data_IF_602383253417
#
_entry.id   IF_602383253417
#
_cell.length_a   1.000
_cell.length_b   1.000
_cell.length_c   1.000
_cell.angle_alpha   90.00
_cell.angle_beta   90.00
_cell.angle_gamma   90.00
#
_symmetry.space_group_name_H-M   'P 1'
#
loop_
_entity.id
_entity.type
_entity.pdbx_description
1 polymer ?
#
# COMPACT_ATOMS: atom_id res chain seq x y z
N UNK A 1 -4.93 20.41 27.43
CA UNK A 1 -6.14 20.06 27.10
C UNK A 1 -6.59 18.19 27.04
N UNK A 2 -6.98 17.99 27.98
CA UNK A 2 -7.24 16.14 27.88
C UNK A 2 -8.09 15.17 26.91
N UNK A 3 -9.17 16.49 26.84
CA UNK A 3 -10.16 16.15 25.97
C UNK A 3 -9.63 15.67 24.12
N UNK A 4 -8.74 16.49 23.86
CA UNK A 4 -8.08 16.25 22.44
C UNK A 4 -7.59 14.83 22.26
N UNK A 5 -6.87 14.87 23.65
CA UNK A 5 -6.26 13.76 23.57
C UNK A 5 -7.34 12.20 23.69
N UNK A 6 -7.89 12.17 24.63
CA UNK A 6 -9.25 11.16 24.29
C UNK A 6 -9.89 10.62 23.04
N UNK A 7 -10.18 11.75 22.20
CA UNK A 7 -10.67 11.57 20.73
C UNK A 7 -9.96 11.18 19.59
N UNK A 8 -8.51 11.67 19.63
CA UNK A 8 -7.73 10.73 19.26
C UNK A 8 -7.35 9.41 19.91
N UNK A 9 -7.43 8.98 20.60
CA UNK A 9 -7.33 7.79 20.97
C UNK A 9 -8.63 6.64 20.99
N UNK A 10 -9.40 7.35 20.69
CA UNK A 10 -10.90 6.32 20.01
C UNK A 10 -10.83 6.46 18.74
N UNK A 11 -10.07 7.50 18.03
CA UNK A 11 -10.09 7.46 16.47
C UNK A 11 -9.06 6.10 16.44
N UNK A 12 -7.72 5.93 17.01
CA UNK A 12 -7.03 4.98 16.63
C UNK A 12 -7.44 3.53 17.02
N UNK A 13 -7.71 3.92 17.98
CA UNK A 13 -8.45 2.10 18.36
C UNK A 13 -9.87 1.63 17.71
N UNK A 14 -10.34 2.87 16.66
CA UNK A 14 -11.79 2.42 16.08
C UNK A 14 -10.76 2.01 14.45
N UNK A 15 -9.90 2.61 13.72
CA UNK A 15 -8.95 2.22 13.17
C UNK A 15 -8.50 0.67 13.17
N UNK A 16 -7.76 0.61 14.07
CA UNK A 16 -7.27 -0.79 14.41
C UNK A 16 -8.07 -1.73 14.86
N UNK A 17 -9.16 -1.48 14.94
CA UNK A 17 -10.07 -2.41 15.20
C UNK A 17 -10.83 -2.32 13.76
N UNK A 18 -11.21 -1.93 12.91
CA UNK A 18 -11.65 -1.94 11.47
C UNK A 18 -10.58 -2.86 11.06
N UNK A 19 -9.43 -2.94 11.05
CA UNK A 19 -8.37 -3.36 10.16
C UNK A 19 -7.94 -4.63 10.60
N UNK A 20 -8.54 -4.90 11.68
CA UNK A 20 -8.24 -6.25 12.71
C UNK A 20 -9.75 -7.09 11.97
N UNK A 21 -10.90 -6.35 11.71
CA UNK A 21 -12.19 -7.19 11.26
C UNK A 21 -12.07 -7.35 9.73
N UNK A 22 -10.92 -6.63 9.12
CA UNK A 22 -10.90 -6.92 7.77
C UNK A 22 -10.00 -7.59 7.50
N UNK A 23 -9.31 -8.09 8.51
CA UNK A 23 -8.24 -9.16 8.73
C UNK A 23 -8.25 -10.55 8.69
N UNK A 24 -9.21 -10.96 9.64
CA UNK A 24 -10.35 -11.48 9.60
C UNK A 24 -11.08 -11.90 8.93
N UNK A 25 -11.79 -11.36 8.35
CA UNK A 25 -12.94 -11.52 7.14
C UNK A 25 -12.22 -11.89 5.67
N UNK A 26 -10.79 -11.17 5.10
CA UNK A 26 -10.14 -11.23 4.13
C UNK A 26 -9.27 -12.81 4.35
N UNK A 27 -8.85 -13.29 5.25
CA UNK A 27 -8.01 -13.99 5.85
C UNK A 27 -8.62 -15.33 6.20
N UNK A 28 -9.85 -15.25 6.88
CA UNK A 28 -10.60 -16.47 6.79
C UNK A 28 -10.66 -17.63 5.84
N UNK A 29 -11.20 -17.03 4.15
CA UNK A 29 -11.25 -17.87 2.74
C UNK A 29 -10.40 -18.84 2.75
N UNK A 30 -9.05 -18.15 2.51
CA UNK A 30 -7.78 -18.92 2.57
C UNK A 30 -7.29 -20.14 3.55
N UNK A 31 -7.18 -19.52 4.95
CA UNK A 31 -7.29 -20.54 6.31
C UNK A 31 -8.30 -21.41 6.19
N UNK A 32 -9.65 -21.61 6.05
CA UNK A 32 -10.64 -22.66 5.55
C UNK A 32 -10.79 -24.01 4.56
N UNK A 33 -9.76 -22.78 3.44
CA UNK A 33 -9.75 -23.99 2.32
C UNK A 33 -8.41 -24.71 2.70
N UNK A 34 -7.44 -24.26 3.20
CA UNK A 34 -6.34 -24.55 3.51
C UNK A 34 -6.34 -25.96 4.27
N UNK A 35 -7.56 -25.84 5.54
CA UNK A 35 -7.60 -26.54 6.37
C UNK A 35 -8.39 -27.85 6.04
N UNK A 36 -9.32 -26.96 4.88
CA UNK A 36 -10.06 -28.87 3.99
C UNK A 36 -9.63 -29.28 2.95
N UNK A 37 -8.16 -28.50 2.40
CA UNK A 37 -7.41 -29.54 1.68
C UNK A 37 -6.48 -30.55 2.07
N UNK A 38 -6.28 -30.19 3.62
CA UNK A 38 -5.46 -30.77 4.34
C UNK A 38 -6.46 -32.22 4.68
N UNK A 39 -7.34 -31.64 5.41
CA UNK A 39 -8.23 -32.75 6.03
C UNK A 39 -8.90 -33.64 5.23
N UNK A 40 -9.41 -33.33 4.04
CA UNK A 40 -9.98 -34.05 3.06
C UNK A 40 -9.44 -34.12 1.43
N UNK A 41 -8.02 -35.41 1.85
CA UNK A 41 -7.12 -35.46 1.01
C UNK A 41 -8.01 -36.95 0.07
N UNK A 42 -9.19 -36.33 -0.72
CA UNK A 42 -9.39 -37.25 -1.17
C UNK A 42 -9.43 -37.45 -2.91
N UNK A 43 -8.91 -38.65 -3.53
CA UNK A 43 -9.09 -38.47 -4.79
C UNK A 43 -10.29 -38.61 -5.40
N UNK A 44 -10.68 -37.26 -5.46
CA UNK A 44 -12.00 -36.92 -6.31
C UNK A 44 -11.44 -36.44 -7.98
N UNK A 45 -13.07 -36.51 -8.28
CA UNK A 45 -13.02 -36.47 -9.65
C UNK A 45 -12.73 -35.12 -10.62
N UNK A 46 -12.31 -34.92 -11.92
CA UNK A 46 -11.71 -33.50 -12.45
C UNK A 46 -12.86 -32.48 -12.15
N UNK A 47 -13.97 -32.77 -12.33
CA UNK A 47 -14.96 -31.36 -11.73
C UNK A 47 -14.56 -30.62 -10.30
N UNK A 48 -14.41 -31.93 -9.36
CA UNK A 48 -14.04 -30.96 -8.03
C UNK A 48 -12.81 -30.15 -8.26
N UNK A 49 -11.86 -30.82 -8.44
CA UNK A 49 -10.44 -30.38 -8.80
C UNK A 49 -10.40 -29.02 -9.68
N UNK A 50 -11.28 -28.92 -10.55
CA UNK A 50 -11.85 -27.44 -11.07
C UNK A 50 -12.05 -26.76 -10.25
N UNK A 51 -13.13 -27.17 -9.67
CA UNK A 51 -13.96 -25.99 -8.15
C UNK A 51 -12.57 -26.00 -7.55
N UNK A 52 -12.36 -26.60 -6.81
CA UNK A 52 -11.57 -26.67 -5.68
C UNK A 52 -10.78 -25.42 -6.23
N UNK A 53 -9.69 -25.74 -6.92
CA UNK A 53 -8.62 -24.62 -7.71
C UNK A 53 -9.20 -23.31 -7.70
N UNK A 54 -10.43 -23.03 -8.31
CA UNK A 54 -10.71 -21.95 -8.40
C UNK A 54 -11.50 -20.79 -7.12
N UNK A 55 -11.78 -22.02 -6.26
CA UNK A 55 -11.92 -21.51 -4.86
C UNK A 55 -10.51 -21.24 -4.40
N UNK A 56 -9.62 -22.13 -4.39
CA UNK A 56 -8.05 -21.75 -4.12
C UNK A 56 -7.66 -20.10 -4.52
N UNK A 57 -7.59 -20.03 -6.01
CA UNK A 57 -7.39 -18.78 -6.30
C UNK A 57 -8.12 -17.72 -6.12
N UNK A 58 -9.51 -17.55 -5.89
CA UNK A 58 -10.28 -16.70 -5.18
C UNK A 58 -9.84 -16.37 -3.73
N UNK A 59 -9.26 -17.31 -2.40
CA UNK A 59 -9.15 -17.34 -1.51
C UNK A 59 -7.27 -16.21 -1.84
N UNK A 60 -6.69 -16.78 -2.68
CA UNK A 60 -5.11 -16.53 -2.62
C UNK A 60 -5.76 -14.92 -3.17
N UNK A 61 -6.58 -14.28 -4.17
CA UNK A 61 -7.08 -13.10 -4.21
C UNK A 61 -7.16 -12.28 -3.42
N UNK A 62 -7.98 -12.79 -2.19
CA UNK A 62 -8.85 -12.21 -1.01
C UNK A 62 -7.34 -11.73 0.08
N UNK A 63 -6.01 -12.28 -0.01
CA UNK A 63 -5.36 -12.61 0.55
C UNK A 63 -4.61 -11.52 0.50
N UNK A 64 -4.34 -11.62 -1.19
CA UNK A 64 -3.52 -9.98 -2.04
C UNK A 64 -4.14 -9.06 -1.68
N UNK A 65 -5.71 -8.70 -1.61
CA UNK A 65 -6.53 -7.58 -2.06
C UNK A 65 -5.98 -7.41 -0.27
N UNK A 66 -5.67 -7.99 0.73
CA UNK A 66 -5.68 -8.02 2.39
C UNK A 66 -4.61 -7.10 2.44
N UNK A 67 -3.29 -7.47 1.73
CA UNK A 67 -2.22 -6.93 1.75
C UNK A 67 -2.23 -5.48 1.25
N UNK A 68 -2.49 -5.42 0.18
CA UNK A 68 -2.49 -4.21 -0.89
C UNK A 68 -3.93 -3.10 -0.21
N UNK A 69 -4.56 -3.61 0.25
CA UNK A 69 -6.09 -3.37 0.71
C UNK A 69 -5.85 -2.58 1.56
N UNK A 70 -4.52 -3.17 2.66
CA UNK A 70 -4.49 -2.12 4.03
C UNK A 70 -4.11 -1.03 3.56
N UNK A 71 -3.55 -0.44 3.20
CA UNK A 71 -3.23 0.94 2.66
C UNK A 71 -3.93 1.82 2.19
N UNK A 72 -5.02 1.60 1.49
CA UNK A 72 -6.25 1.85 1.25
C UNK A 72 -7.22 2.31 1.67
N UNK A 73 -7.18 1.20 3.13
CA UNK A 73 -8.12 1.26 4.48
C UNK A 73 -7.87 2.71 5.17
N UNK A 74 -6.60 2.52 5.39
CA UNK A 74 -6.07 3.11 6.20
C UNK A 74 -6.14 4.85 5.80
N UNK A 75 -6.00 4.90 4.15
CA UNK A 75 -6.34 6.19 3.40
C UNK A 75 -7.99 7.11 3.28
N UNK A 76 -8.71 6.04 3.43
CA UNK A 76 -10.48 6.04 3.54
C UNK A 76 -10.52 6.22 4.75
N UNK A 77 -10.49 5.70 5.72
CA UNK A 77 -10.52 5.57 6.98
C UNK A 77 -10.49 7.20 8.08
N UNK A 78 -8.99 7.50 7.59
CA UNK A 78 -8.92 8.53 8.54
C UNK A 78 -8.39 10.29 7.75
N UNK A 79 -9.52 11.01 7.98
CA UNK A 79 -9.00 12.05 7.34
C UNK A 79 -8.04 13.00 7.86
N UNK A 80 -7.28 12.53 8.85
CA UNK A 80 -5.43 13.15 9.75
C UNK A 80 -4.88 12.50 8.79
N UNK A 81 -4.70 10.90 8.74
CA UNK A 81 -4.23 10.04 7.60
C UNK A 81 -3.96 10.73 6.50
N UNK A 82 -5.19 10.75 5.76
CA UNK A 82 -4.92 11.43 4.41
C UNK A 82 -4.46 12.78 4.26
N UNK A 83 -4.49 13.80 5.06
CA UNK A 83 -3.30 15.15 5.51
C UNK A 83 -1.89 14.86 5.61
N UNK A 84 -1.46 13.58 6.37
CA UNK A 84 -0.36 13.81 6.56
C UNK A 84 0.45 12.91 5.40
N UNK A 85 -0.59 12.18 5.24
CA UNK A 85 0.47 11.46 3.85
C UNK A 85 0.14 12.26 2.49
N UNK A 86 -0.85 13.26 2.35
CA UNK A 86 -0.65 14.18 1.50
C UNK A 86 1.19 15.20 1.79
N UNK A 87 1.08 15.54 2.84
CA UNK A 87 2.31 16.54 3.33
C UNK A 87 3.47 15.63 3.31
N UNK A 88 3.46 14.82 3.53
CA UNK A 88 4.86 14.17 3.39
C UNK A 88 4.85 13.47 1.44
N UNK A 89 4.28 13.08 0.89
CA UNK A 89 4.24 12.94 -0.60
C UNK A 89 4.46 14.47 -0.86
N UNK A 90 3.75 15.76 -0.81
CA UNK A 90 4.14 17.08 -1.24
C UNK A 90 5.89 17.45 -0.98
N UNK A 91 6.25 17.21 0.47
CA UNK A 91 7.68 17.17 0.52
C UNK A 91 8.29 16.65 -0.05
N UNK A 92 8.73 14.91 -0.08
CA UNK A 92 9.17 14.33 -0.92
C UNK A 92 8.85 14.72 -2.64
N UNK A 93 8.32 15.02 -3.02
CA UNK A 93 8.03 15.44 -4.52
C UNK A 93 8.67 16.74 -4.62
N UNK A 94 8.24 17.54 -3.47
CA UNK A 94 9.40 18.66 -3.78
C UNK A 94 11.00 18.92 -3.22
N UNK A 95 11.34 17.82 -2.37
CA UNK A 95 12.90 17.40 -2.66
C UNK A 95 13.51 16.88 -3.67
N UNK A 96 12.63 15.78 -4.06
CA UNK A 96 13.18 15.11 -5.42
C UNK A 96 13.00 16.12 -6.63
N UNK A 97 12.45 17.24 -7.22
CA UNK A 97 12.04 18.32 -7.65
C UNK A 97 13.06 19.51 -7.53
N UNK A 98 14.01 19.83 -6.23
CA UNK A 98 14.60 20.68 -5.92
C UNK A 98 15.87 19.72 -6.62
N UNK A 99 16.27 18.38 -5.83
CA UNK A 99 18.06 17.72 -6.98
C UNK A 99 17.82 17.85 -7.87
N UNK A 100 16.66 17.65 -8.79
CA UNK A 100 16.53 18.03 -10.60
C UNK A 100 17.29 19.16 -10.90
N UNK A 101 16.52 20.36 -10.36
CA UNK A 101 16.91 21.74 -10.99
C UNK A 101 18.38 22.07 -10.42
N UNK A 102 18.42 21.63 -9.21
CA UNK A 102 20.16 21.79 -9.07
C UNK A 102 21.03 20.91 -9.96
N UNK A 103 21.05 19.94 -9.83
CA UNK A 103 21.66 19.10 -11.39
C UNK A 103 21.05 19.77 -13.11
N UNK A 104 20.24 20.14 -13.29
CA UNK A 104 20.23 21.12 -14.48
C UNK A 104 20.83 22.72 -14.17
N UNK A 105 20.78 23.39 -12.98
CA UNK A 105 21.14 24.45 -13.11
C UNK A 105 23.17 24.24 -13.21
N UNK A 106 23.71 23.05 -12.80
CA UNK A 106 25.20 23.05 -13.04
C UNK A 106 25.70 22.25 -14.08
N UNK A 107 24.60 22.18 -15.18
CA UNK A 107 25.21 21.65 -16.57
C UNK A 107 25.22 22.83 -16.97
N UNK A 108 24.55 23.54 -17.14
CA UNK A 108 24.31 25.05 -17.89
C UNK A 108 25.44 25.98 -17.90
N UNK A 109 26.29 26.50 -16.85
CA UNK A 109 27.00 26.53 -16.78
C UNK A 109 28.58 27.10 -17.21
N UNK A 110 28.86 25.45 -17.96
CA UNK A 110 30.02 24.54 -18.21
C UNK A 110 29.72 24.56 -20.40
N UNK A 111 27.87 24.85 -20.43
CA UNK A 111 28.32 24.72 -21.99
C UNK A 111 28.21 26.38 -21.84
N UNK A 112 28.32 27.19 -21.54
CA UNK A 112 28.33 28.81 -21.57
C UNK A 112 29.90 29.35 -21.91
N UNK A 113 30.94 28.42 -21.20
CA UNK A 113 32.35 28.60 -20.49
C UNK A 113 33.06 28.24 -21.98
N UNK A 114 32.73 26.67 -22.04
CA UNK A 114 32.90 26.40 -23.45
C UNK A 114 33.26 27.05 -24.97
N UNK A 115 32.34 28.23 -25.20
CA UNK A 115 32.67 28.44 -26.29
C UNK A 115 32.55 29.93 -26.16
N UNK A 116 33.20 30.29 -25.26
CA UNK A 116 34.19 31.81 -25.76
C UNK A 116 35.31 31.95 -25.79
N UNK A 117 36.03 30.88 -25.56
CA UNK A 117 37.58 30.67 -25.92
C UNK A 117 38.27 30.27 -27.17
N UNK A 118 37.41 30.29 -28.28
CA UNK A 118 37.37 29.69 -29.53
C UNK A 118 37.79 30.64 -30.61
N UNK A 119 36.69 32.08 -30.10
CA UNK A 119 36.16 33.22 -31.06
C UNK A 119 37.47 33.99 -30.87
N UNK A 120 38.68 33.62 -30.58
CA UNK A 120 40.13 35.03 -30.77
C UNK A 120 41.15 34.62 -31.22
#
# INVERSE_FOLDING_TARGET
>A
MPIRRRKFDQQLTAMILIRVVFLIIMISPYVLERIYAVAFKTNHGILYNAIFTLIDDVAYSFYHINYAGSFYLFLISSKRFRRQVKYAFIQKFWEIFCTRRIHQNQIAPIAQSSISEDDF
#
